data_IF_835304290665
#
_entry.id   IF_835304290665
#
_cell.length_a   1.000
_cell.length_b   1.000
_cell.length_c   1.000
_cell.angle_alpha   90.00
_cell.angle_beta   90.00
_cell.angle_gamma   90.00
#
_symmetry.space_group_name_H-M   'P 1'
#
loop_
_entity.id
_entity.type
_entity.pdbx_description
1 polymer ?
#
# COMPACT_ATOMS: atom_id res chain seq x y z
N UNK A 1 40.31 69.70 33.57
CA UNK A 1 39.23 69.01 33.57
C UNK A 1 39.48 68.25 31.94
N UNK A 2 39.40 66.28 31.83
CA UNK A 2 39.87 66.37 30.74
C UNK A 2 38.51 65.24 30.49
N UNK A 3 37.91 65.29 29.40
CA UNK A 3 36.23 65.15 28.80
C UNK A 3 36.69 63.40 28.00
N UNK A 4 36.21 62.57 28.62
CA UNK A 4 36.57 61.43 28.21
C UNK A 4 35.57 60.76 27.07
N UNK A 5 35.50 61.03 26.17
CA UNK A 5 34.42 60.36 25.21
C UNK A 5 34.55 58.78 25.37
N UNK A 6 33.55 57.78 25.29
CA UNK A 6 33.63 56.70 25.50
C UNK A 6 33.01 56.29 23.92
N UNK A 7 33.50 55.60 22.96
CA UNK A 7 33.16 55.29 22.05
C UNK A 7 32.43 53.63 22.06
N UNK A 8 31.09 53.38 22.03
CA UNK A 8 30.34 52.36 21.89
C UNK A 8 30.76 51.95 20.65
N UNK A 9 31.49 50.91 20.13
CA UNK A 9 31.55 49.78 19.09
C UNK A 9 30.49 49.06 19.02
N UNK A 10 29.27 48.92 18.28
CA UNK A 10 28.56 48.42 17.84
C UNK A 10 28.82 47.14 16.98
N UNK A 11 28.65 45.78 17.66
CA UNK A 11 29.11 44.75 16.85
C UNK A 11 27.87 44.41 16.38
N UNK A 12 27.86 44.93 14.99
CA UNK A 12 26.51 44.64 13.93
C UNK A 12 26.81 43.10 12.79
N UNK A 13 28.32 42.60 12.95
CA UNK A 13 28.73 41.62 12.29
C UNK A 13 28.08 40.12 11.90
N UNK A 14 27.39 39.82 13.12
CA UNK A 14 27.13 38.08 13.60
C UNK A 14 25.72 37.91 12.98
N UNK A 15 24.86 39.00 12.76
CA UNK A 15 23.45 38.31 12.15
C UNK A 15 23.85 38.01 10.87
N UNK A 16 24.25 39.01 10.14
CA UNK A 16 24.04 38.50 8.72
C UNK A 16 24.62 37.71 8.60
N UNK A 17 25.90 36.67 8.90
CA UNK A 17 26.12 35.91 8.20
C UNK A 17 25.57 34.71 8.33
N UNK A 18 25.02 34.39 9.31
CA UNK A 18 24.40 33.74 10.24
C UNK A 18 22.71 33.49 9.05
N UNK A 19 22.16 34.29 8.70
CA UNK A 19 21.05 34.40 7.33
C UNK A 19 21.44 33.74 6.07
N UNK A 20 22.87 34.44 5.65
CA UNK A 20 23.70 34.49 4.78
C UNK A 20 23.97 32.49 4.13
N UNK A 21 24.09 31.78 5.55
CA UNK A 21 24.67 30.37 5.64
C UNK A 21 23.59 29.80 5.80
N UNK A 22 22.47 29.92 6.52
CA UNK A 22 20.99 28.91 6.38
C UNK A 22 19.92 29.12 4.96
N UNK A 23 20.06 30.09 4.38
CA UNK A 23 19.76 30.33 3.04
C UNK A 23 20.63 29.99 1.91
N UNK A 24 22.34 29.41 1.70
CA UNK A 24 22.76 28.72 1.13
C UNK A 24 22.62 27.09 1.55
N UNK A 25 22.62 26.62 2.68
CA UNK A 25 21.96 25.51 3.53
C UNK A 25 20.83 25.02 2.32
N UNK A 26 19.45 26.03 2.65
CA UNK A 26 18.18 26.15 1.88
C UNK A 26 18.40 25.44 0.33
N UNK A 27 18.94 26.65 -0.22
CA UNK A 27 19.44 26.20 -2.16
C UNK A 27 19.89 25.13 -2.39
N UNK A 28 20.85 24.52 -1.32
CA UNK A 28 21.31 23.79 -1.50
C UNK A 28 20.62 22.33 -1.63
N UNK A 29 19.61 22.26 0.13
CA UNK A 29 18.58 21.31 0.01
C UNK A 29 18.01 21.40 -1.26
N UNK A 30 17.21 22.58 -1.82
CA UNK A 30 16.25 22.31 -2.95
C UNK A 30 16.79 21.78 -3.78
N UNK A 31 17.99 22.24 -4.25
CA UNK A 31 18.62 21.57 -5.31
C UNK A 31 19.33 20.04 -5.52
N UNK A 32 19.30 19.71 -4.44
CA UNK A 32 19.47 18.07 -3.95
C UNK A 32 17.66 17.66 -4.37
N UNK A 33 16.81 18.30 -3.78
CA UNK A 33 15.41 17.56 -3.79
C UNK A 33 15.40 17.65 -5.64
N UNK A 34 15.03 18.32 -6.21
CA UNK A 34 15.03 19.10 -7.28
C UNK A 34 15.49 18.22 -8.68
N UNK A 35 16.72 17.84 -7.91
CA UNK A 35 17.61 16.49 -8.66
C UNK A 35 16.62 15.25 -8.63
N UNK A 36 16.59 14.95 -7.24
CA UNK A 36 16.19 13.52 -7.12
C UNK A 36 14.41 13.43 -7.38
N UNK A 37 13.47 14.38 -7.63
CA UNK A 37 12.55 14.25 -8.48
C UNK A 37 12.22 14.54 -9.70
N UNK A 38 13.00 15.29 -10.34
CA UNK A 38 13.56 14.76 -11.80
C UNK A 38 14.23 13.75 -12.36
N UNK A 39 14.79 13.48 -11.42
CA UNK A 39 15.46 11.49 -11.88
C UNK A 39 14.18 10.34 -11.75
N UNK A 40 13.24 10.95 -10.50
CA UNK A 40 12.06 9.79 -10.15
C UNK A 40 10.66 9.77 -11.50
N UNK A 41 11.21 11.40 -11.84
CA UNK A 41 9.88 11.69 -13.13
C UNK A 41 10.07 10.88 -14.27
N UNK A 42 11.48 11.32 -15.08
CA UNK A 42 11.98 10.00 -16.01
C UNK A 42 11.93 8.47 -15.85
N UNK A 43 12.17 8.09 -14.47
CA UNK A 43 11.70 6.62 -14.32
C UNK A 43 10.63 6.17 -14.37
N UNK A 44 9.65 6.44 -13.63
CA UNK A 44 8.43 6.55 -13.30
C UNK A 44 7.54 6.91 -13.76
N UNK A 45 8.03 7.92 -14.99
CA UNK A 45 6.97 8.48 -15.60
C UNK A 45 7.43 8.57 -17.43
N UNK A 46 8.51 7.92 -18.24
CA UNK A 46 9.53 8.37 -19.05
C UNK A 46 8.23 8.90 -20.44
N UNK A 47 7.27 8.04 -20.93
CA UNK A 47 6.01 8.87 -21.54
C UNK A 47 4.97 9.64 -21.17
N UNK A 48 5.63 10.63 -20.13
CA UNK A 48 4.27 11.47 -19.29
C UNK A 48 5.24 12.64 -19.50
N UNK A 49 5.04 13.89 -20.45
CA UNK A 49 6.25 14.78 -20.43
C UNK A 49 5.93 15.99 -19.75
N UNK A 50 4.00 15.84 -19.21
CA UNK A 50 3.79 16.95 -18.03
C UNK A 50 2.81 16.02 -17.24
N UNK A 51 2.88 15.99 -15.65
CA UNK A 51 2.58 15.61 -14.73
C UNK A 51 0.98 15.74 -14.41
N UNK A 52 0.42 17.18 -14.98
CA UNK A 52 -0.83 17.58 -14.43
C UNK A 52 -1.15 17.93 -16.19
N UNK A 53 -1.12 16.77 -17.32
CA UNK A 53 -1.47 16.71 -18.11
C UNK A 53 -3.13 16.48 -18.14
N UNK A 54 -4.05 15.89 -17.89
CA UNK A 54 -4.85 15.45 -17.62
C UNK A 54 -5.65 16.50 -16.28
N UNK A 55 -4.76 17.39 -15.29
CA UNK A 55 -5.45 18.28 -14.79
C UNK A 55 -6.50 17.55 -13.25
N UNK A 56 -6.21 16.32 -12.50
CA UNK A 56 -6.59 15.86 -11.57
C UNK A 56 -6.43 16.45 -10.46
N UNK A 57 -5.43 17.37 -10.50
CA UNK A 57 -4.94 18.22 -9.05
C UNK A 57 -6.24 19.15 -8.94
N UNK A 58 -7.26 19.42 -9.79
CA UNK A 58 -8.76 19.98 -9.45
C UNK A 58 -9.96 18.94 -9.21
N UNK A 59 -9.71 17.61 -8.87
CA UNK A 59 -10.69 16.72 -8.39
C UNK A 59 -10.19 17.14 -7.34
N UNK A 60 -11.31 17.34 -6.54
CA UNK A 60 -11.93 17.61 -5.14
C UNK A 60 -12.78 17.03 -4.81
N UNK A 61 -13.61 16.11 -5.30
CA UNK A 61 -14.50 14.61 -4.90
C UNK A 61 -14.48 13.52 -5.36
N UNK A 62 -14.17 12.38 -4.78
CA UNK A 62 -13.69 11.29 -5.61
C UNK A 62 -15.02 10.53 -5.17
N UNK A 63 -16.29 10.77 -5.59
CA UNK A 63 -17.24 9.75 -5.62
C UNK A 63 -18.32 10.57 -4.70
N UNK A 64 -19.64 9.87 -4.56
CA UNK A 64 -20.52 9.66 -3.49
C UNK A 64 -20.46 9.85 -1.91
N UNK A 65 -20.46 11.03 -0.92
CA UNK A 65 -20.59 11.37 0.52
C UNK A 65 -20.91 9.98 1.13
N UNK A 66 -20.13 9.51 1.74
CA UNK A 66 -20.92 8.40 2.92
C UNK A 66 -20.19 6.89 2.18
N UNK A 67 -21.20 5.64 2.01
CA UNK A 67 -21.14 4.28 2.28
C UNK A 67 -21.78 4.09 1.86
N UNK A 68 -21.81 2.34 0.97
CA UNK A 68 -23.01 1.22 1.23
C UNK A 68 -22.34 0.14 1.69
N UNK A 69 -21.12 -0.58 2.11
CA UNK A 69 -20.21 -1.28 2.54
C UNK A 69 -20.69 -1.29 4.40
N UNK A 70 -20.96 -3.21 4.58
CA UNK A 70 -21.35 -3.04 5.50
C UNK A 70 -20.16 -2.96 6.76
N UNK A 71 -20.74 -2.50 8.08
CA UNK A 71 -19.95 -1.57 8.79
C UNK A 71 -20.07 -2.42 10.15
N UNK A 72 -19.32 -2.49 11.31
CA UNK A 72 -19.32 -3.41 11.92
C UNK A 72 -18.04 -2.96 13.04
N UNK A 73 -18.27 -2.85 14.38
CA UNK A 73 -17.82 -2.91 15.71
C UNK A 73 -17.02 -3.98 16.38
N UNK A 74 -15.47 -3.64 15.89
CA UNK A 74 -14.80 -5.24 16.26
C UNK A 74 -14.07 -5.12 17.36
N UNK A 75 -15.07 -3.98 18.34
CA UNK A 75 -14.40 -3.87 20.05
C UNK A 75 -14.91 -5.39 20.90
N UNK A 76 -15.97 -5.85 20.51
CA UNK A 76 -16.37 -7.06 21.17
C UNK A 76 -16.47 -8.29 20.65
N UNK A 77 -16.06 -8.44 18.68
CA UNK A 77 -16.51 -9.39 17.99
C UNK A 77 -15.04 -10.66 18.60
N UNK A 78 -15.44 -11.84 18.61
CA UNK A 78 -14.23 -13.04 18.47
C UNK A 78 -14.21 -13.03 17.18
N UNK A 79 -12.81 -13.52 17.26
CA UNK A 79 -12.13 -14.33 16.07
C UNK A 79 -12.96 -15.38 15.17
N UNK A 80 -14.01 -16.00 16.03
CA UNK A 80 -15.06 -16.87 15.48
C UNK A 80 -15.92 -16.27 14.75
N UNK A 81 -16.36 -15.25 15.81
CA UNK A 81 -17.33 -14.74 15.01
C UNK A 81 -17.11 -14.36 13.77
N UNK A 82 -16.25 -13.36 13.39
CA UNK A 82 -15.55 -12.63 12.36
C UNK A 82 -15.41 -13.76 11.54
N UNK A 83 -14.64 -14.79 11.28
CA UNK A 83 -14.38 -16.07 11.13
C UNK A 83 -15.81 -16.78 10.13
N UNK A 84 -16.64 -17.09 10.65
CA UNK A 84 -17.93 -17.56 10.87
C UNK A 84 -18.72 -16.78 9.97
N UNK A 85 -18.88 -15.50 10.46
CA UNK A 85 -20.31 -14.44 9.72
C UNK A 85 -19.85 -13.47 8.54
N UNK A 86 -18.53 -13.20 8.47
CA UNK A 86 -17.66 -12.32 7.80
C UNK A 86 -16.90 -13.13 6.37
N UNK A 87 -15.75 -13.34 7.14
CA UNK A 87 -14.62 -13.77 6.18
C UNK A 87 -15.32 -15.19 5.39
N UNK A 88 -16.08 -16.00 6.25
CA UNK A 88 -16.38 -17.68 5.43
C UNK A 88 -17.29 -17.31 4.12
N UNK A 89 -17.74 -16.12 4.39
CA UNK A 89 -19.36 -15.42 3.32
C UNK A 89 -18.18 -14.60 2.68
N UNK A 90 -17.74 -14.29 2.52
CA UNK A 90 -16.69 -13.23 1.58
C UNK A 90 -17.36 -12.18 1.18
N UNK A 91 -17.46 -11.77 2.69
CA UNK A 91 -17.84 -10.30 2.85
C UNK A 91 -17.02 -9.02 3.05
N UNK A 92 -16.79 -8.11 2.32
CA UNK A 92 -16.06 -7.36 2.74
C UNK A 92 -16.62 -6.10 3.55
N UNK A 93 -16.29 -5.41 4.17
CA UNK A 93 -16.41 -4.66 5.65
C UNK A 93 -15.24 -3.66 5.99
N UNK A 94 -16.17 -2.50 6.41
CA UNK A 94 -15.08 -1.92 7.38
C UNK A 94 -15.19 -2.21 8.89
N UNK A 95 -14.14 -2.56 9.93
CA UNK A 95 -14.44 -3.02 11.19
C UNK A 95 -13.58 -1.56 11.81
N UNK A 96 -14.06 -0.77 13.17
CA UNK A 96 -14.29 -0.10 13.65
C UNK A 96 -13.79 -0.18 14.95
N UNK A 97 -13.01 0.61 15.80
CA UNK A 97 -12.50 0.26 17.25
C UNK A 97 -11.18 -0.56 17.23
N UNK A 98 -10.88 -1.35 16.16
CA UNK A 98 -9.57 -2.66 16.18
C UNK A 98 -7.96 -1.89 16.82
N UNK A 99 -8.05 -0.13 16.54
CA UNK A 99 -6.78 -0.11 16.63
C UNK A 99 -6.57 0.77 17.68
N UNK A 100 -7.30 1.25 18.73
CA UNK A 100 -7.37 1.80 19.48
C UNK A 100 -5.92 1.67 20.59
N UNK A 101 -5.50 0.90 20.61
CA UNK A 101 -4.35 0.32 21.17
C UNK A 101 -3.03 0.39 20.99
N UNK A 102 -3.10 0.83 19.40
CA UNK A 102 -1.86 1.16 18.79
C UNK A 102 -0.97 2.36 19.14
N UNK A 103 0.21 2.26 19.18
CA UNK A 103 0.95 3.51 19.45
C UNK A 103 1.16 3.94 18.02
N UNK A 104 0.84 3.28 16.99
CA UNK A 104 0.82 4.48 15.74
C UNK A 104 -0.20 5.70 15.65
N UNK A 105 -1.45 5.38 15.87
CA UNK A 105 -2.26 6.10 16.46
C UNK A 105 -1.88 7.43 16.85
N UNK A 106 -0.77 7.76 17.27
CA UNK A 106 -0.37 8.36 18.25
C UNK A 106 0.82 9.06 17.21
N UNK A 107 1.50 8.29 17.03
CA UNK A 107 3.59 8.32 16.78
C UNK A 107 3.10 8.64 14.89
N UNK A 108 2.41 8.15 14.06
CA UNK A 108 1.86 8.39 12.83
C UNK A 108 0.66 9.11 12.61
N UNK A 109 0.05 10.03 13.55
CA UNK A 109 -0.90 11.29 13.12
C UNK A 109 -1.07 12.08 12.19
N UNK A 110 0.32 12.25 12.08
CA UNK A 110 0.83 13.72 11.00
C UNK A 110 2.11 13.85 10.18
N UNK A 111 2.35 14.24 9.40
CA UNK A 111 3.90 14.15 8.47
C UNK A 111 5.01 14.22 9.59
N UNK A 112 4.87 15.73 10.44
CA UNK A 112 5.80 15.46 10.91
C UNK A 112 6.45 14.94 12.18
N UNK A 113 5.01 13.88 12.65
CA UNK A 113 5.43 13.07 13.53
C UNK A 113 6.21 12.05 12.67
N UNK A 114 5.90 11.24 11.27
CA UNK A 114 6.44 10.64 11.01
C UNK A 114 7.75 11.01 10.15
N UNK A 115 8.04 12.69 10.09
CA UNK A 115 9.48 13.18 9.94
C UNK A 115 10.35 12.96 11.11
N UNK A 116 10.08 12.75 12.22
CA UNK A 116 10.75 12.30 13.46
C UNK A 116 11.74 11.14 13.21
N UNK A 117 10.83 10.44 12.75
CA UNK A 117 10.99 8.78 12.77
C UNK A 117 11.78 7.82 11.47
N UNK A 118 10.85 9.06 10.28
CA UNK A 118 11.31 8.15 8.87
C UNK A 118 12.61 9.44 8.11
N UNK A 119 13.54 10.56 8.51
CA UNK A 119 14.13 11.05 8.39
C UNK A 119 15.48 10.56 7.91
N UNK A 120 16.06 10.59 6.37
CA UNK A 120 17.00 10.13 6.27
C UNK A 120 16.67 8.19 5.50
N UNK A 121 15.62 7.83 5.93
CA UNK A 121 15.24 6.48 5.39
C UNK A 121 14.67 6.74 3.99
N UNK A 122 14.94 5.90 3.36
CA UNK A 122 14.69 5.77 1.39
C UNK A 122 13.54 4.96 1.48
N UNK A 123 12.48 5.30 1.09
CA UNK A 123 11.03 4.28 0.87
C UNK A 123 10.62 4.25 -0.61
N UNK A 124 10.28 3.12 -0.90
CA UNK A 124 9.64 3.11 -2.31
C UNK A 124 8.54 3.83 -2.66
N UNK A 125 8.53 4.83 -3.61
CA UNK A 125 7.83 5.81 -4.23
C UNK A 125 6.70 5.44 -5.23
N UNK A 126 7.36 4.25 -5.77
CA UNK A 126 6.50 3.86 -6.93
C UNK A 126 7.78 2.39 -7.98
N UNK A 127 6.98 2.01 -9.34
CA UNK A 127 7.56 1.33 -9.90
C UNK A 127 8.09 2.28 -11.06
N UNK A 128 9.29 2.00 -12.21
CA UNK A 128 9.65 2.43 -13.62
C UNK A 128 8.48 1.54 -14.32
N UNK A 129 8.52 1.83 -15.65
CA UNK A 129 8.47 1.24 -16.67
C UNK A 129 8.88 -0.21 -16.58
N UNK A 130 10.30 -0.37 -16.75
CA UNK A 130 10.32 -1.83 -16.31
C UNK A 130 10.01 -2.68 -15.25
N UNK A 131 9.23 -1.90 -14.13
CA UNK A 131 8.65 -2.47 -13.10
C UNK A 131 10.06 -2.73 -11.70
N UNK A 132 10.85 -1.96 -12.41
CA UNK A 132 11.94 -1.47 -10.95
C UNK A 132 11.72 -0.66 -9.77
N UNK A 133 11.92 -0.54 -8.34
CA UNK A 133 11.81 -0.07 -7.30
C UNK A 133 12.25 0.95 -7.68
N UNK A 134 11.18 2.63 -7.97
CA UNK A 134 11.66 3.81 -7.61
C UNK A 134 11.80 4.60 -6.20
N UNK A 135 13.07 5.16 -5.45
CA UNK A 135 13.32 5.02 -4.50
C UNK A 135 13.48 6.70 -3.96
N UNK A 136 12.80 6.89 -3.00
CA UNK A 136 13.27 7.94 -2.79
C UNK A 136 13.77 8.88 -1.38
N UNK A 137 14.13 9.51 -0.85
CA UNK A 137 14.57 10.02 0.94
C UNK A 137 12.95 10.57 1.18
N UNK A 138 12.57 10.01 2.62
CA UNK A 138 11.18 10.65 2.96
C UNK A 138 11.08 12.27 3.28
N UNK A 139 12.03 12.92 3.68
CA UNK A 139 11.95 14.56 3.55
C UNK A 139 12.13 14.65 2.15
N UNK A 140 12.28 14.21 1.12
CA UNK A 140 12.54 14.67 -0.10
C UNK A 140 10.82 14.32 -0.92
N UNK A 141 10.27 12.98 -0.33
CA UNK A 141 9.26 12.72 -0.42
C UNK A 141 7.75 13.82 0.16
N UNK A 142 8.00 14.17 1.03
CA UNK A 142 7.20 15.23 1.90
C UNK A 142 7.14 16.64 0.64
N UNK A 143 8.19 17.31 0.78
CA UNK A 143 8.91 18.06 0.10
C UNK A 143 7.73 18.02 -1.46
N UNK A 144 8.09 17.03 -2.01
CA UNK A 144 7.29 16.43 -3.59
C UNK A 144 5.69 16.81 -3.16
N UNK A 145 4.92 16.42 -2.47
CA UNK A 145 3.59 16.37 -1.96
C UNK A 145 3.42 17.89 -1.84
N UNK A 146 4.26 18.72 -1.34
CA UNK A 146 3.75 20.11 -0.66
C UNK A 146 4.44 20.99 -2.08
N UNK A 147 4.92 20.24 -3.37
CA UNK A 147 5.28 21.01 -3.92
C UNK A 147 4.17 21.10 -5.40
N UNK A 148 3.62 22.83 -5.04
CA UNK A 148 3.15 23.21 -6.42
C UNK A 148 3.41 22.87 -7.44
N UNK A 149 4.56 22.59 -7.91
CA UNK A 149 4.87 22.36 -9.43
C UNK A 149 4.80 20.92 -9.83
N UNK A 150 5.08 20.45 -8.71
CA UNK A 150 5.11 18.68 -8.78
C UNK A 150 4.23 18.40 -8.37
N UNK A 151 4.28 17.79 -7.14
CA UNK A 151 2.76 16.72 -6.30
C UNK A 151 1.53 17.18 -6.26
N UNK A 152 1.78 18.32 -6.18
CA UNK A 152 -0.50 19.49 -6.18
C UNK A 152 -0.10 19.02 -7.68
N UNK A 153 0.59 19.24 -8.47
CA UNK A 153 -0.31 19.36 -10.23
C UNK A 153 -0.07 17.72 -10.66
N UNK A 154 0.25 17.04 -9.92
CA UNK A 154 0.82 15.93 -10.77
C UNK A 154 -1.14 14.79 -10.52
N UNK A 155 -1.38 14.32 -12.02
CA UNK A 155 -2.23 13.20 -12.27
C UNK A 155 -2.01 11.94 -11.55
N UNK A 156 -0.97 11.59 -10.89
CA UNK A 156 -0.75 10.17 -10.69
C UNK A 156 0.40 10.29 -9.63
N UNK A 157 0.31 10.89 -8.50
CA UNK A 157 1.18 11.05 -7.55
C UNK A 157 1.69 10.15 -6.89
N UNK A 158 3.28 10.30 -6.63
CA UNK A 158 3.95 9.30 -5.79
C UNK A 158 3.57 8.91 -4.60
N UNK A 159 2.90 7.49 -4.86
CA UNK A 159 2.93 6.72 -3.24
C UNK A 159 3.71 5.55 -2.59
N UNK A 160 4.09 5.75 -1.43
CA UNK A 160 4.45 5.01 -0.69
C UNK A 160 3.96 3.92 -0.44
N UNK A 161 4.23 2.62 -1.14
CA UNK A 161 4.08 1.08 -1.07
C UNK A 161 5.41 0.24 -1.08
N UNK A 162 5.66 0.70 0.38
CA UNK A 162 6.75 0.00 0.39
C UNK A 162 6.81 -1.45 1.51
N UNK A 163 7.17 -2.89 1.65
CA UNK A 163 6.67 -3.64 1.98
C UNK A 163 8.23 -4.02 3.27
N UNK A 164 9.39 -3.05 2.61
CA UNK A 164 10.40 -3.10 3.56
C UNK A 164 10.79 -2.10 4.99
N UNK A 165 9.91 -1.01 4.66
CA UNK A 165 10.05 0.09 5.53
C UNK A 165 9.70 0.14 7.09
N UNK A 166 8.68 -1.23 7.16
CA UNK A 166 8.72 -1.87 8.75
C UNK A 166 9.32 -2.50 9.35
N UNK A 167 10.70 -3.17 8.75
CA UNK A 167 11.58 -4.08 8.80
C UNK A 167 12.94 -3.09 9.39
N UNK A 168 12.97 -2.05 8.24
CA UNK A 168 13.83 -0.87 8.69
C UNK A 168 14.29 -0.16 9.13
N UNK A 169 13.11 -0.03 10.60
CA UNK A 169 12.43 1.06 11.04
C UNK A 169 12.34 0.48 12.08
N UNK A 170 11.68 1.84 13.04
CA UNK A 170 11.08 1.21 14.64
C UNK A 170 9.55 1.08 13.91
N UNK A 171 8.98 1.33 13.47
CA UNK A 171 7.84 1.63 13.34
C UNK A 171 6.87 0.14 13.28
N UNK A 172 7.31 -0.73 12.63
CA UNK A 172 7.28 -2.27 13.10
C UNK A 172 6.70 -2.61 14.78
N UNK A 173 7.47 -1.81 15.65
CA UNK A 173 6.67 -1.49 16.78
C UNK A 173 5.69 -0.77 17.56
N UNK A 174 5.19 -0.23 16.34
CA UNK A 174 3.95 0.64 16.52
C UNK A 174 2.84 0.14 16.55
N UNK A 175 3.00 -1.17 16.03
CA UNK A 175 1.31 -2.19 15.86
C UNK A 175 1.55 -3.33 15.84
N UNK A 176 0.34 -3.77 16.21
CA UNK A 176 0.15 -5.04 15.86
C UNK A 176 -0.79 -6.10 14.73
N UNK A 177 -1.15 -6.77 14.37
CA UNK A 177 -1.90 -7.55 13.54
C UNK A 177 -3.18 -7.54 14.15
N UNK A 178 -4.13 -6.91 13.90
CA UNK A 178 -5.40 -7.11 14.46
C UNK A 178 -6.05 -8.49 14.50
N UNK A 179 -6.36 -8.67 15.97
CA UNK A 179 -6.84 -9.90 16.56
C UNK A 179 -7.98 -11.11 15.48
N UNK A 180 -8.73 -10.03 14.80
CA UNK A 180 -9.34 -11.22 13.84
C UNK A 180 -8.69 -11.80 12.74
N UNK A 181 -7.33 -11.38 12.30
CA UNK A 181 -6.54 -11.37 11.57
C UNK A 181 -5.22 -12.29 11.68
N UNK A 182 -5.32 -12.73 13.10
CA UNK A 182 -4.27 -13.57 13.76
C UNK A 182 -4.05 -15.08 13.05
N UNK A 183 -5.05 -15.68 12.17
CA UNK A 183 -4.84 -16.82 11.58
C UNK A 183 -4.18 -16.84 9.90
N UNK A 184 -2.97 -16.74 9.82
CA UNK A 184 -2.13 -16.40 8.64
C UNK A 184 -1.64 -18.01 8.42
N UNK A 185 -2.19 -18.24 7.14
CA UNK A 185 -0.84 -19.60 6.94
C UNK A 185 0.16 -19.93 6.48
N UNK A 186 0.36 -19.05 5.17
CA UNK A 186 1.32 -18.42 5.07
C UNK A 186 3.15 -18.50 5.84
N UNK A 187 2.65 -17.73 6.82
CA UNK A 187 3.78 -18.21 7.76
C UNK A 187 4.24 -19.75 7.63
N UNK A 188 3.56 -20.52 7.95
CA UNK A 188 4.29 -21.91 7.52
C UNK A 188 4.75 -22.34 6.09
N UNK A 189 4.87 -21.55 5.05
CA UNK A 189 5.56 -21.71 3.54
C UNK A 189 6.91 -21.22 3.74
N UNK A 190 7.76 -20.63 5.04
CA UNK A 190 8.84 -20.10 5.55
C UNK A 190 8.86 -18.92 5.09
N UNK A 191 9.65 -17.90 6.41
CA UNK A 191 9.52 -16.80 5.85
C UNK A 191 10.56 -16.37 4.77
N UNK A 192 11.65 -16.79 4.56
CA UNK A 192 12.77 -16.76 3.41
C UNK A 192 11.41 -16.91 1.63
N UNK A 193 10.51 -17.72 1.87
CA UNK A 193 10.13 -18.12 0.55
C UNK A 193 8.67 -17.67 0.46
N UNK A 194 7.77 -16.48 1.63
CA UNK A 194 6.93 -15.65 1.90
C UNK A 194 7.49 -14.46 0.62
N UNK A 195 6.36 -14.46 0.06
CA UNK A 195 6.13 -13.05 -0.52
C UNK A 195 5.78 -12.36 -0.09
N UNK A 196 6.39 -10.97 -0.14
CA UNK A 196 6.19 -9.74 0.75
C UNK A 196 4.16 -9.92 0.93
N UNK A 197 4.11 -9.41 2.21
CA UNK A 197 3.18 -9.30 2.87
C UNK A 197 2.19 -8.72 3.56
N UNK A 198 3.20 -7.78 4.11
CA UNK A 198 2.64 -6.41 4.58
C UNK A 198 2.92 -5.16 3.97
N UNK A 199 2.74 -3.72 4.28
CA UNK A 199 3.07 -3.24 3.52
C UNK A 199 2.94 -1.64 4.12
N UNK A 200 3.91 -0.49 4.42
CA UNK A 200 3.83 0.82 4.56
C UNK A 200 2.85 1.60 3.67
N UNK A 201 1.95 2.32 3.75
CA UNK A 201 1.11 2.72 2.97
C UNK A 201 1.32 4.29 3.42
N UNK A 202 1.55 5.18 2.52
CA UNK A 202 1.90 6.56 3.02
C UNK A 202 1.82 7.68 1.28
N UNK A 203 0.59 8.69 1.43
CA UNK A 203 0.60 9.52 0.69
C UNK A 203 -0.16 10.81 0.45
N UNK A 204 0.10 11.66 -0.47
CA UNK A 204 -0.87 12.90 -0.32
C UNK A 204 -2.49 12.31 -1.05
N UNK A 205 -3.02 13.54 -1.50
CA UNK A 205 -4.20 13.36 -1.98
C UNK A 205 -4.01 12.90 -3.69
N UNK A 206 -5.15 12.34 -3.88
CA UNK A 206 -5.25 11.75 -5.07
C UNK A 206 -4.12 10.62 -5.58
N UNK A 207 -3.00 10.35 -4.66
CA UNK A 207 -2.71 9.05 -4.40
C UNK A 207 -3.34 7.70 -4.31
N UNK A 208 -2.77 6.87 -4.01
CA UNK A 208 -3.34 4.99 -3.87
C UNK A 208 -3.28 4.42 -5.15
N UNK A 209 -3.86 3.47 -5.05
CA UNK A 209 -3.96 1.80 -5.62
C UNK A 209 -4.58 1.89 -6.67
N UNK A 210 -4.63 1.76 -7.79
CA UNK A 210 -5.45 1.49 -9.17
C UNK A 210 -6.02 0.03 -8.85
N UNK A 211 -6.88 -0.12 -9.63
CA UNK A 211 -8.50 -1.42 -9.60
C UNK A 211 -7.12 -2.16 -9.85
N UNK A 212 -7.42 -3.62 -9.08
CA UNK A 212 -6.89 -4.86 -8.86
C UNK A 212 -7.33 -5.93 -7.91
N UNK A 213 -6.99 -6.71 -8.19
CA UNK A 213 -7.26 -8.31 -7.43
C UNK A 213 -5.80 -8.68 -6.40
N UNK A 214 -6.01 -8.50 -5.15
CA UNK A 214 -4.94 -8.97 -4.30
C UNK A 214 -4.20 -10.77 -4.90
N UNK A 215 -2.89 -10.40 -5.01
CA UNK A 215 -2.24 -12.05 -5.32
C UNK A 215 -2.05 -12.59 -4.83
N UNK A 216 -2.25 -13.91 -5.36
CA UNK A 216 -1.93 -15.17 -4.62
C UNK A 216 -3.45 -15.68 -4.23
N UNK A 217 -4.83 -15.04 -4.87
CA UNK A 217 -5.81 -14.97 -4.59
C UNK A 217 -5.86 -14.76 -2.53
N UNK A 218 -5.33 -13.75 -2.08
CA UNK A 218 -5.40 -13.79 -0.88
C UNK A 218 -5.83 -12.61 -0.45
N UNK A 219 -6.82 -12.79 1.04
CA UNK A 219 -7.63 -12.16 1.53
C UNK A 219 -6.61 -10.87 2.53
N UNK A 220 -6.87 -9.49 2.54
CA UNK A 220 -6.33 -8.23 3.09
C UNK A 220 -7.56 -7.89 3.65
N UNK A 221 -6.44 -7.17 4.85
CA UNK A 221 -6.52 -5.60 5.69
C UNK A 221 -5.94 -5.04 5.65
N UNK A 222 -6.48 -3.40 5.00
CA UNK A 222 -6.01 -2.21 5.45
C UNK A 222 -6.46 -1.24 6.70
N UNK A 223 -5.60 -1.07 7.63
CA UNK A 223 -5.73 -0.44 9.00
C UNK A 223 -5.11 0.94 8.73
N UNK A 224 -5.87 1.97 8.63
CA UNK A 224 -6.02 3.32 8.63
C UNK A 224 -5.95 4.21 9.87
N UNK A 225 -4.66 5.15 9.90
CA UNK A 225 -3.89 5.24 11.00
C UNK A 225 -4.17 7.03 10.78
N UNK A 226 -3.92 7.65 9.60
CA UNK A 226 -4.36 9.15 9.52
C UNK A 226 -4.78 9.63 8.15
N UNK A 227 -5.64 10.58 8.22
CA UNK A 227 -6.61 11.06 7.04
C UNK A 227 -7.56 10.02 6.42
N UNK A 228 -8.08 10.28 5.25
CA UNK A 228 -8.98 9.41 4.65
C UNK A 228 -8.79 8.94 3.38
N UNK A 229 -9.67 7.72 3.36
CA UNK A 229 -9.44 7.19 1.37
C UNK A 229 -10.61 6.93 1.20
N UNK A 230 -10.74 6.88 0.40
CA UNK A 230 -12.23 6.15 -0.57
C UNK A 230 -11.89 4.77 -1.46
N UNK A 231 -12.97 4.12 -1.52
CA UNK A 231 -12.48 2.73 -1.68
C UNK A 231 -13.79 2.22 -2.68
N UNK A 232 -13.84 1.71 -3.61
CA UNK A 232 -14.79 0.97 -4.38
C UNK A 232 -14.08 -0.27 -4.85
N UNK A 233 -15.07 -1.37 -4.48
CA UNK A 233 -15.02 -2.98 -4.21
C UNK A 233 -16.14 -3.55 -5.23
N UNK A 234 -16.20 -4.75 -5.64
CA UNK A 234 -16.78 -5.24 -6.43
C UNK A 234 -16.03 -7.01 -6.58
N UNK A 235 -17.59 -7.40 -6.55
CA UNK A 235 -17.37 -9.30 -6.25
C UNK A 235 -16.93 -9.62 -7.37
N UNK A 236 -16.25 -10.68 -7.22
CA UNK A 236 -15.36 -11.37 -8.28
C UNK A 236 -16.44 -11.76 -9.30
N UNK A 237 -16.32 -12.04 -10.66
CA UNK A 237 -17.00 -12.04 -11.88
C UNK A 237 -18.06 -11.17 -12.01
N UNK A 238 -18.51 -10.04 -10.90
CA UNK A 238 -19.51 -9.71 -11.39
C UNK A 238 -19.10 -8.86 -12.43
N UNK A 239 -18.31 -7.81 -12.98
CA UNK A 239 -17.77 -6.76 -13.94
C UNK A 239 -17.01 -7.54 -14.71
N UNK A 240 -16.62 -7.75 -16.20
CA UNK A 240 -15.23 -7.77 -17.01
C UNK A 240 -14.02 -7.33 -16.68
N UNK A 241 -13.03 -7.88 -16.06
CA UNK A 241 -11.86 -6.95 -16.33
C UNK A 241 -11.29 -6.14 -17.28
N UNK A 242 -11.86 -6.11 -18.43
CA UNK A 242 -11.58 -5.34 -19.29
C UNK A 242 -12.38 -3.65 -19.05
N UNK A 243 -13.42 -3.58 -18.44
CA UNK A 243 -14.15 -2.76 -18.07
C UNK A 243 -14.22 -2.18 -16.80
N UNK A 244 -13.73 -3.04 -15.77
CA UNK A 244 -13.05 -2.61 -14.77
C UNK A 244 -11.46 -1.93 -14.86
N UNK A 245 -10.80 -2.39 -15.34
CA UNK A 245 -9.57 -2.04 -15.93
C UNK A 245 -9.10 -1.55 -17.41
N UNK A 246 -10.03 -0.37 -18.01
CA UNK A 246 -10.05 -0.36 -19.45
C UNK A 246 -8.30 0.30 -19.67
N UNK A 247 -7.77 0.11 -21.17
CA UNK A 247 -6.59 0.68 -21.50
C UNK A 247 -6.38 2.06 -21.23
N UNK A 248 -4.98 1.93 -20.67
CA UNK A 248 -4.88 3.06 -20.05
C UNK A 248 -5.42 4.16 -18.86
N UNK A 249 -6.15 3.20 -18.19
CA UNK A 249 -6.29 3.34 -16.74
C UNK A 249 -5.61 2.52 -15.60
N UNK A 250 -4.69 3.53 -15.33
CA UNK A 250 -3.44 2.89 -14.76
C UNK A 250 -3.37 3.81 -13.24
N UNK A 251 -4.03 4.76 -12.63
CA UNK A 251 -3.98 5.15 -11.70
C UNK A 251 -5.18 5.03 -10.45
N UNK A 252 -5.40 5.37 -9.58
CA UNK A 252 -6.57 5.25 -8.90
C UNK A 252 -6.98 7.02 -9.13
N UNK A 253 -6.35 7.83 -9.45
CA UNK A 253 -7.27 8.86 -9.76
C UNK A 253 -8.10 8.93 -11.31
N UNK A 254 -7.27 8.38 -12.31
CA UNK A 254 -7.86 8.56 -13.37
C UNK A 254 -8.82 7.07 -12.98
N UNK A 255 -9.16 6.32 -12.83
CA UNK A 255 -9.98 5.04 -12.45
C UNK A 255 -11.07 6.16 -11.64
N UNK A 256 -10.75 6.64 -10.80
CA UNK A 256 -12.31 7.73 -10.34
C UNK A 256 -12.96 8.63 -11.31
N UNK A 257 -11.67 8.90 -12.23
CA UNK A 257 -12.16 10.04 -13.54
C UNK A 257 -13.26 9.81 -14.25
N UNK A 258 -12.40 8.24 -14.85
CA UNK A 258 -13.37 7.63 -15.76
C UNK A 258 -14.32 6.74 -15.88
N UNK A 259 -13.85 5.50 -15.04
CA UNK A 259 -14.77 4.80 -14.58
C UNK A 259 -15.68 4.59 -13.29
N UNK A 260 -15.38 5.33 -12.37
CA UNK A 260 -16.72 5.74 -11.05
C UNK A 260 -17.83 6.16 -11.90
N UNK A 261 -17.55 7.17 -12.66
CA UNK A 261 -18.81 8.16 -12.93
C UNK A 261 -19.70 6.91 -13.81
N UNK A 262 -19.21 5.98 -14.54
CA UNK A 262 -19.96 5.16 -15.34
C UNK A 262 -21.02 4.03 -14.54
N UNK A 263 -20.11 4.07 -13.61
CA UNK A 263 -20.92 2.89 -12.58
C UNK A 263 -22.05 3.43 -11.72
N UNK A 264 -22.08 4.76 -11.40
CA UNK A 264 -23.61 5.57 -11.08
C UNK A 264 -24.78 5.86 -12.20
N UNK A 265 -24.63 5.50 -13.53
CA UNK A 265 -25.01 6.04 -14.63
C UNK A 265 -26.17 4.71 -14.80
N UNK A 266 -27.31 4.85 -14.71
CA UNK A 266 -28.78 3.89 -15.31
C UNK A 266 -28.16 2.97 -16.61
N UNK A 267 -27.46 3.23 -17.51
CA UNK A 267 -27.08 2.56 -18.59
C UNK A 267 -25.42 1.17 -18.14
N UNK A 268 -25.10 1.94 -16.82
CA UNK A 268 -24.55 0.66 -16.26
C UNK A 268 -24.87 -0.33 -16.13
N UNK A 269 -24.61 -1.92 -16.98
CA UNK A 269 -25.29 -2.98 -16.93
C UNK A 269 -24.80 -4.09 -15.97
N UNK A 270 -23.48 -4.13 -15.10
CA UNK A 270 -23.03 -4.62 -14.35
C UNK A 270 -23.41 -4.19 -12.43
N UNK A 271 -23.07 -5.20 -11.55
CA UNK A 271 -23.16 -4.85 -10.51
C UNK A 271 -22.65 -3.90 -9.89
N UNK A 272 -23.35 -3.05 -9.59
CA UNK A 272 -23.10 -1.85 -8.77
C UNK A 272 -21.98 -1.79 -7.47
N UNK A 273 -20.95 -0.74 -7.27
CA UNK A 273 -19.66 -1.10 -6.37
C UNK A 273 -20.03 -1.05 -4.98
N UNK A 274 -19.71 -1.82 -4.04
CA UNK A 274 -19.57 -1.24 -2.73
C UNK A 274 -18.80 -0.24 -2.54
N UNK A 275 -18.75 1.05 -1.76
CA UNK A 275 -18.23 2.11 -1.41
C UNK A 275 -18.12 2.02 -0.06
N UNK A 276 -16.95 3.54 0.46
CA UNK A 276 -16.77 3.61 1.61
C UNK A 276 -15.57 4.46 1.26
N UNK A 277 -15.78 5.43 2.89
CA UNK A 277 -14.94 5.99 3.00
C UNK A 277 -14.41 5.74 4.57
N UNK A 278 -13.34 5.21 4.45
CA UNK A 278 -12.39 4.89 5.59
C UNK A 278 -11.82 6.04 5.95
N UNK A 279 -11.92 6.20 7.55
CA UNK A 279 -11.39 7.30 8.33
C UNK A 279 -10.41 6.46 9.68
N UNK A 280 -9.56 7.38 10.25
CA UNK A 280 -8.48 7.06 11.03
C UNK A 280 -9.08 6.13 12.45
N UNK A 281 -8.79 4.91 12.56
CA UNK A 281 -8.71 3.97 13.11
C UNK A 281 -9.53 2.78 12.88
N UNK A 282 -9.97 3.27 11.11
CA UNK A 282 -10.81 2.16 10.89
C UNK A 282 -9.81 1.28 10.09
N UNK A 283 -10.45 -0.31 10.03
CA UNK A 283 -9.97 -0.96 9.23
C UNK A 283 -10.83 -1.39 7.88
N UNK A 284 -10.40 -1.92 6.94
CA UNK A 284 -11.26 -2.11 5.64
C UNK A 284 -10.73 -3.69 5.29
N UNK A 285 -11.75 -4.45 5.55
CA UNK A 285 -11.09 -6.25 5.03
C UNK A 285 -12.02 -6.34 3.62
N UNK A 286 -10.73 -7.30 3.16
CA UNK A 286 -11.07 -7.52 1.24
C UNK A 286 -10.85 -8.74 1.15
N UNK A 287 -12.07 -9.20 1.26
CA UNK A 287 -12.04 -10.85 0.92
C UNK A 287 -11.26 -11.07 -0.47
N UNK A 288 -10.73 -12.46 -0.12
CA UNK A 288 -10.20 -13.25 -1.64
C UNK A 288 -10.86 -12.89 -2.79
N UNK A 289 -10.23 -12.42 -3.80
CA UNK A 289 -10.89 -12.62 -4.95
C UNK A 289 -11.36 -11.09 -5.44
N UNK A 290 -12.13 -10.11 -4.38
CA UNK A 290 -12.63 -9.05 -4.80
C UNK A 290 -11.38 -7.89 -5.58
N UNK A 291 -12.52 -7.29 -6.75
CA UNK A 291 -11.73 -6.02 -7.50
C UNK A 291 -11.37 -4.92 -6.33
N UNK A 292 -10.94 -3.66 -6.39
CA UNK A 292 -10.80 -2.81 -5.46
C UNK A 292 -9.65 -1.73 -5.90
N UNK A 293 -9.99 -0.30 -5.89
CA UNK A 293 -9.75 0.48 -5.84
C UNK A 293 -9.34 1.49 -5.14
N UNK A 294 -8.69 2.13 -4.57
CA UNK A 294 -7.73 3.17 -3.40
C UNK A 294 -7.77 3.91 -3.84
N UNK A 295 -8.13 5.33 -3.26
CA UNK A 295 -7.47 7.26 -3.55
C UNK A 295 -7.86 7.09 -2.35
N UNK A 296 -6.89 8.05 -1.66
CA UNK A 296 -6.35 9.12 -0.81
C UNK A 296 -7.18 10.35 -0.77
N UNK A 297 -8.10 11.05 -0.07
CA UNK A 297 -8.63 12.06 -0.36
C UNK A 297 -7.47 13.13 0.03
N UNK A 298 -6.84 12.80 1.06
CA UNK A 298 -6.46 14.13 2.27
C UNK A 298 -4.43 13.07 2.21
N UNK A 299 -4.09 13.48 2.94
CA UNK A 299 -2.57 12.92 3.72
C UNK A 299 -2.75 11.50 4.36
N UNK A 300 -2.26 10.51 4.40
CA UNK A 300 -3.07 8.94 4.69
C UNK A 300 -1.67 8.67 5.34
N UNK A 301 -1.85 7.44 6.02
CA UNK A 301 -1.17 6.70 6.14
C UNK A 301 -1.38 5.62 7.24
N UNK A 302 -1.16 4.38 6.27
CA UNK A 302 -1.79 2.96 6.95
C UNK A 302 -0.99 1.65 6.50
N UNK A 303 -1.22 0.92 7.41
CA UNK A 303 -0.53 -0.65 7.43
C UNK A 303 -1.46 -1.60 6.53
N UNK A 304 -1.19 -2.33 5.79
CA UNK A 304 -2.07 -3.49 4.74
C UNK A 304 -1.34 -4.75 5.10
N UNK A 305 -1.95 -5.77 5.27
CA UNK A 305 -1.30 -7.21 4.93
C UNK A 305 -2.29 -7.61 4.16
N UNK A 306 -1.58 -8.93 3.29
CA UNK A 306 -2.36 -10.00 2.98
C UNK A 306 -1.87 -11.11 3.56
N UNK A 307 -2.88 -12.15 3.59
CA UNK A 307 -3.07 -12.97 4.43
C UNK A 307 -3.41 -14.32 4.12
N UNK A 308 -3.72 -15.55 3.99
CA UNK A 308 -4.28 -16.88 4.13
C UNK A 308 -4.39 -17.11 5.27
N UNK A 309 -6.25 -17.36 5.65
CA UNK A 309 -6.38 -18.09 6.83
C UNK A 309 -7.33 -19.59 6.29
N UNK A 310 -7.97 -20.11 7.54
CA UNK A 310 -8.65 -21.60 6.93
C UNK A 310 -10.00 -21.12 5.70
N UNK A 311 -10.40 -19.99 5.87
CA UNK A 311 -11.54 -19.46 5.07
C UNK A 311 -11.24 -19.45 3.69
N UNK A 312 -9.76 -18.75 3.28
CA UNK A 312 -9.83 -18.82 1.99
C UNK A 312 -8.28 -19.93 1.22
N UNK A 313 -7.90 -20.50 2.22
CA UNK A 313 -7.21 -21.18 1.91
C UNK A 313 -7.33 -22.40 0.80
N UNK A 314 -8.38 -22.83 0.39
CA UNK A 314 -8.62 -23.42 -0.68
C UNK A 314 -7.70 -23.10 -2.19
N UNK A 315 -8.68 -21.44 -2.55
CA UNK A 315 -7.86 -20.46 -3.77
C UNK A 315 -6.90 -20.14 -3.59
N UNK A 316 -6.02 -19.69 -2.08
CA UNK A 316 -4.60 -18.83 -2.14
C UNK A 316 -4.00 -20.35 -2.17
N UNK A 317 -4.20 -21.79 -2.16
CA UNK A 317 -3.46 -22.98 -2.33
C UNK A 317 -3.16 -23.40 -3.92
N UNK A 318 -4.35 -22.90 -4.44
CA UNK A 318 -4.13 -23.25 -5.98
C UNK A 318 -3.85 -22.35 -6.46
N UNK A 319 -3.93 -20.86 -6.23
CA UNK A 319 -2.82 -19.74 -6.66
C UNK A 319 -1.60 -19.95 -6.83
N UNK A 320 -1.02 -19.98 -5.44
CA UNK A 320 0.36 -20.48 -5.16
C UNK A 320 1.07 -21.66 -6.21
N UNK A 321 0.01 -22.96 -6.21
CA UNK A 321 0.49 -24.28 -7.01
C UNK A 321 0.41 -23.64 -8.01
N UNK A 322 0.57 -23.43 -8.69
CA UNK A 322 0.38 -22.47 -10.26
C UNK A 322 1.60 -22.00 -9.98
N UNK A 323 1.73 -20.49 -9.33
CA UNK A 323 2.75 -19.28 -10.07
C UNK A 323 4.06 -19.72 -9.02
N UNK A 324 3.93 -20.04 -7.80
CA UNK A 324 5.17 -21.05 -6.74
C UNK A 324 5.05 -22.01 -6.57
N UNK A 325 5.43 -23.21 -7.55
CA UNK A 325 5.27 -24.49 -7.10
C UNK A 325 5.83 -24.89 -5.88
N UNK A 326 7.33 -24.63 -6.15
CA UNK A 326 8.13 -25.12 -4.91
C UNK A 326 7.63 -24.59 -3.73
N UNK A 327 7.45 -23.16 -3.62
CA UNK A 327 6.89 -23.11 -2.46
C UNK A 327 5.68 -23.73 -1.97
N UNK A 328 4.87 -24.23 -2.96
CA UNK A 328 3.55 -24.90 -2.39
C UNK A 328 4.05 -26.33 -1.65
N UNK A 329 5.18 -26.62 -2.40
CA UNK A 329 5.23 -27.78 -2.12
C UNK A 329 5.75 -28.02 -0.40
N UNK A 330 6.85 -27.25 -0.49
CA UNK A 330 7.46 -27.10 0.78
C UNK A 330 6.29 -26.41 1.98
N UNK A 331 5.32 -25.49 1.87
CA UNK A 331 4.00 -25.35 2.50
C UNK A 331 3.12 -26.33 3.03
N UNK A 332 3.27 -27.47 1.51
CA UNK A 332 2.05 -28.29 1.83
C UNK A 332 2.75 -29.51 3.05
N UNK A 333 4.23 -29.61 2.99
CA UNK A 333 5.00 -30.55 3.84
C UNK A 333 5.40 -30.06 5.12
N UNK A 334 4.66 -28.99 5.18
CA UNK A 334 4.82 -28.25 6.49
C UNK A 334 3.52 -28.32 7.09
N UNK A 335 2.55 -27.95 6.62
CA UNK A 335 0.58 -28.42 6.52
C UNK A 335 0.48 -29.82 7.42
N UNK A 336 1.10 -30.52 7.05
CA UNK A 336 1.49 -31.89 7.67
C UNK A 336 0.92 -32.41 8.54
N UNK A 337 1.86 -31.39 9.47
CA UNK A 337 2.37 -31.67 10.96
C UNK A 337 1.52 -30.53 11.31
N UNK A 338 1.30 -29.10 10.80
CA UNK A 338 0.43 -28.38 11.84
C UNK A 338 -0.63 -28.01 11.71
N UNK A 339 -1.15 -28.32 10.36
CA UNK A 339 -2.70 -28.60 10.12
C UNK A 339 -3.17 -29.59 8.84
N UNK A 340 -3.19 -30.97 9.43
CA UNK A 340 -3.49 -31.86 8.54
C UNK A 340 -4.73 -31.74 8.10
N UNK A 341 -5.74 -31.13 8.59
CA UNK A 341 -7.06 -31.08 8.22
C UNK A 341 -7.00 -30.14 6.64
N UNK A 342 -6.07 -28.72 6.68
CA UNK A 342 -5.93 -28.32 5.36
C UNK A 342 -4.92 -29.09 4.47
N UNK A 343 -3.33 -29.90 4.97
CA UNK A 343 -3.17 -30.57 4.10
C UNK A 343 -3.70 -31.64 3.28
N UNK A 344 -4.82 -32.03 3.64
CA UNK A 344 -5.77 -32.75 2.96
C UNK A 344 -6.04 -32.57 1.49
N UNK A 345 -6.56 -31.18 2.19
CA UNK A 345 -7.78 -30.16 0.84
C UNK A 345 -6.16 -29.92 0.13
N UNK A 346 -5.16 -30.10 0.59
CA UNK A 346 -4.04 -29.43 -0.95
C UNK A 346 -3.38 -29.98 -1.43
N UNK A 347 -3.61 -31.73 -0.81
CA UNK A 347 -3.41 -32.73 -1.21
C UNK A 347 -3.84 -33.07 -1.95
N UNK A 348 -5.72 -32.88 -2.13
CA UNK A 348 -6.28 -33.40 -2.86
C UNK A 348 -6.68 -32.21 -4.69
N UNK A 349 -6.22 -31.32 -4.01
CA UNK A 349 -6.11 -30.17 -5.25
C UNK A 349 -4.42 -30.67 -5.99
N UNK A 350 -3.80 -31.32 -5.35
CA UNK A 350 -2.52 -31.34 -5.94
C UNK A 350 -2.61 -32.59 -7.22
N UNK A 351 -3.49 -33.64 -6.27
CA UNK A 351 -4.10 -34.92 -6.88
C UNK A 351 -4.95 -34.97 -8.16
N UNK A 352 -5.77 -34.42 -8.30
CA UNK A 352 -6.69 -33.25 -9.00
C UNK A 352 -6.76 -32.94 -10.49
N UNK A 353 -5.50 -32.70 -9.80
CA UNK A 353 -5.09 -31.02 -11.14
C UNK A 353 -5.56 -29.79 -11.70
N UNK A 354 -6.81 -29.70 -10.00
CA UNK A 354 -7.85 -28.91 -9.84
C UNK A 354 -7.25 -27.28 -10.76
N UNK A 355 -7.90 -26.75 -11.77
CA UNK A 355 -7.23 -25.00 -12.02
C UNK A 355 -8.83 -24.59 -11.88
N UNK A 356 -8.51 -23.22 -11.04
CA UNK A 356 -9.22 -21.56 -10.68
C UNK A 356 -9.55 -21.78 -12.19
N UNK A 357 -11.33 -21.16 -12.70
CA UNK A 357 -11.62 -20.97 -13.76
C UNK A 357 -11.53 -19.23 -13.89
N UNK A 358 -11.16 -18.85 -12.81
CA UNK A 358 -10.39 -17.54 -12.28
C UNK A 358 -9.14 -16.81 -12.46
N UNK A 359 -8.38 -17.99 -13.19
CA UNK A 359 -6.62 -17.77 -12.92
C UNK A 359 -6.52 -17.77 -15.14
N UNK A 360 -6.85 -16.21 -15.32
CA UNK A 360 -5.95 -15.70 -16.08
C UNK A 360 -4.68 -15.56 -16.22
N UNK A 361 -3.58 -16.18 -17.30
CA UNK A 361 -2.73 -16.53 -17.24
C UNK A 361 -1.56 -14.80 -16.73
N UNK A 362 -1.37 -15.30 -15.65
CA UNK A 362 -0.32 -13.67 -14.77
C UNK A 362 -0.22 -13.21 -16.10
N UNK A 363 -0.98 -11.60 -15.98
CA UNK A 363 -0.57 -10.40 -16.67
C UNK A 363 0.63 -10.14 -15.70
N UNK A 364 1.78 -9.99 -16.51
CA UNK A 364 2.92 -9.55 -16.00
C UNK A 364 3.27 -8.22 -15.73
N UNK A 365 2.78 -7.57 -14.06
CA UNK A 365 2.33 -6.21 -13.79
C UNK A 365 2.83 -7.31 -11.87
N UNK A 366 4.07 -6.70 -12.07
CA UNK A 366 4.96 -6.83 -10.46
C UNK A 366 6.00 -8.00 -10.22
N UNK A 367 6.70 -8.57 -11.20
CA UNK A 367 7.83 -8.92 -10.82
C UNK A 367 8.87 -8.73 -10.21
N UNK A 368 8.89 -8.58 -8.40
CA UNK A 368 10.06 -8.45 -7.95
C UNK A 368 10.86 -9.89 -8.96
N UNK A 369 12.32 -9.53 -9.61
CA UNK A 369 13.06 -10.32 -9.88
C UNK A 369 13.45 -10.88 -7.99
N UNK A 370 12.71 -12.10 -7.86
CA UNK A 370 13.64 -12.84 -7.21
C UNK A 370 14.80 -13.05 -7.63
N UNK A 371 16.39 -12.66 -7.68
CA UNK A 371 17.30 -13.69 -7.63
C UNK A 371 17.65 -15.32 -7.64
N UNK A 372 17.00 -15.99 -8.36
CA UNK A 372 17.41 -17.13 -7.63
C UNK A 372 18.96 -17.47 -7.79
N UNK A 373 19.60 -17.13 -6.63
CA UNK A 373 20.99 -17.85 -6.26
C UNK A 373 20.89 -19.43 -6.61
N UNK A 374 21.05 -20.02 -7.13
CA UNK A 374 21.61 -21.22 -7.11
C UNK A 374 22.79 -21.93 -6.08
N UNK A 375 22.53 -21.97 -5.02
CA UNK A 375 23.70 -22.64 -3.86
C UNK A 375 23.67 -23.55 -4.38
N UNK A 376 24.43 -23.94 -5.04
CA UNK A 376 24.85 -25.56 -5.59
C UNK A 376 25.93 -25.78 -4.39
N UNK A 377 25.02 -27.26 -3.72
CA UNK A 377 25.40 -27.38 -2.31
C UNK A 377 26.68 -28.76 -3.03
N UNK A 378 28.33 -28.44 -3.31
CA UNK A 378 29.26 -29.10 -3.25
C UNK A 378 29.79 -29.36 -2.01
N UNK A 379 29.25 -30.80 -1.42
CA UNK A 379 30.01 -31.52 -0.74
C UNK A 379 31.40 -31.63 -0.63
N UNK A 380 32.39 -31.17 -0.33
CA UNK A 380 33.39 -31.37 0.07
C UNK A 380 33.96 -32.31 1.66
N UNK A 381 33.90 -33.54 1.48
CA UNK A 381 34.50 -34.39 2.49
C UNK A 381 35.99 -34.16 2.19
N UNK A 382 36.98 -34.17 3.34
CA UNK A 382 38.36 -34.31 3.66
C UNK A 382 38.51 -34.25 4.98
#
# INVERSE_FOLDING_TARGET
MRDSTVVIRHHHGGKKNKGNRERKKEEKRRRKYLQAVSKIKKKARSNVKDWGLYGYCRMTEFGVEGGNLLEIDGSGMSFAEFSHGIEKRHVPCVIHNLLRHWPAMKRWASVERLMEQLKGVTCKVGSDDDGYAVRMLFEHFVAYMDDPEHGKKDDSPLYIFDSTLLDKTTLKHDYLVPYLFSEDLLKYAGEERRPPHQWMCIGGPRSGTSIHVDPLGTSAWNALVCGHKRWALFPPGSVPEEVLKPKGVNSAARWFDVVWPQTLEDSWKYEKPLYVEQGPGDVIFVPSGWWHVVINVDFTVAVTENFCSSANFHRVFMHTRISRPKMTQKWLDRLKTVRPDLARIGQQIMDNDERCSDISSPSSSSSSSDDDDDDDDSSVSS
#
